data_IF_088740822566
#
_entry.id   IF_088740822566
#
_cell.length_a   1.000
_cell.length_b   1.000
_cell.length_c   1.000
_cell.angle_alpha   90.00
_cell.angle_beta   90.00
_cell.angle_gamma   90.00
#
_symmetry.space_group_name_H-M   'P 1'
#
loop_
_entity.id
_entity.type
_entity.pdbx_description
1 polymer ?
#
# COMPACT_ATOMS: atom_id res chain seq x y z
N UNK A 1 -14.81 -21.02 -29.80
CA UNK A 1 -14.61 -21.16 -27.84
C UNK A 1 -14.08 -19.33 -27.58
N UNK A 2 -14.66 -18.34 -27.25
CA UNK A 2 -14.35 -17.13 -27.10
C UNK A 2 -13.75 -17.58 -25.29
N UNK A 3 -12.89 -17.34 -25.02
CA UNK A 3 -11.94 -17.19 -24.14
C UNK A 3 -12.04 -15.76 -23.66
N UNK A 4 -13.16 -15.96 -22.46
CA UNK A 4 -13.81 -15.06 -21.94
C UNK A 4 -12.39 -13.86 -21.38
N UNK A 5 -12.35 -12.60 -21.59
CA UNK A 5 -10.86 -11.68 -21.07
C UNK A 5 -11.03 -11.27 -19.75
N UNK A 6 -10.35 -12.08 -19.67
CA UNK A 6 -10.06 -12.15 -18.01
C UNK A 6 -10.02 -10.22 -17.11
N UNK A 7 -11.19 -10.20 -17.10
CA UNK A 7 -11.30 -8.27 -16.74
C UNK A 7 -10.83 -8.20 -14.80
N UNK A 8 -9.53 -7.28 -15.28
CA UNK A 8 -8.91 -7.11 -13.77
C UNK A 8 -9.82 -5.49 -14.14
N UNK A 9 -10.11 -5.87 -12.71
CA UNK A 9 -10.94 -4.56 -11.58
C UNK A 9 -10.38 -3.84 -11.06
N UNK A 10 -10.22 -2.64 -10.73
CA UNK A 10 -10.09 -1.67 -9.82
C UNK A 10 -10.95 -1.40 -8.66
N UNK A 11 -11.47 -1.56 -7.38
CA UNK A 11 -12.87 -0.50 -7.13
C UNK A 11 -12.10 -0.34 -5.57
N UNK A 12 -13.40 0.29 -4.92
CA UNK A 12 -13.21 0.81 -3.50
C UNK A 12 -13.30 -0.77 -3.03
N UNK A 13 -12.16 -0.82 -1.55
CA UNK A 13 -12.72 -2.05 -0.58
C UNK A 13 -13.79 -2.38 0.03
N UNK A 14 -14.44 -3.40 0.24
CA UNK A 14 -15.96 -3.72 1.32
C UNK A 14 -15.30 -4.63 2.54
N UNK A 15 -16.17 -4.80 3.14
CA UNK A 15 -15.98 -5.19 4.32
C UNK A 15 -15.73 -7.15 3.89
N UNK A 16 -16.09 -7.55 2.94
CA UNK A 16 -16.27 -8.95 2.48
C UNK A 16 -14.32 -9.58 1.92
N UNK A 17 -13.67 -8.14 1.48
CA UNK A 17 -12.18 -8.23 1.02
C UNK A 17 -11.58 -8.55 2.13
N UNK A 18 -12.11 -7.54 2.92
CA UNK A 18 -10.98 -7.90 4.24
C UNK A 18 -10.48 -9.57 4.41
N UNK A 19 -10.58 -10.91 4.76
CA UNK A 19 -10.04 -11.92 4.72
C UNK A 19 -8.99 -11.95 3.60
N UNK A 20 -9.26 -11.99 2.08
CA UNK A 20 -8.30 -11.74 1.63
C UNK A 20 -7.16 -10.78 2.05
N UNK A 21 -7.63 -9.49 1.70
CA UNK A 21 -6.73 -8.19 2.07
C UNK A 21 -6.09 -8.48 3.07
N UNK A 22 -6.16 -9.34 4.23
CA UNK A 22 -5.78 -9.90 5.97
C UNK A 22 -4.41 -10.82 5.45
N UNK A 23 -4.99 -12.09 4.52
CA UNK A 23 -4.12 -13.21 4.14
C UNK A 23 -2.91 -12.68 3.07
N UNK A 24 -2.78 -11.52 2.49
CA UNK A 24 -2.05 -10.83 1.30
C UNK A 24 -0.94 -10.40 2.83
N UNK A 25 -1.58 -9.18 3.52
CA UNK A 25 -0.57 -8.81 4.61
C UNK A 25 0.04 -10.11 5.52
N UNK A 26 -0.60 -10.27 5.92
CA UNK A 26 -0.10 -11.65 6.64
C UNK A 26 0.91 -12.58 6.37
N UNK A 27 0.57 -12.69 5.29
CA UNK A 27 2.04 -13.18 4.50
C UNK A 27 3.23 -12.29 4.15
N UNK A 28 3.17 -11.40 4.08
CA UNK A 28 4.14 -10.14 3.89
C UNK A 28 4.73 -10.12 5.57
N UNK A 29 4.01 -10.40 6.65
CA UNK A 29 4.68 -9.86 8.03
C UNK A 29 5.20 -11.20 7.94
N UNK A 30 4.96 -12.35 7.95
CA UNK A 30 5.43 -13.79 7.65
C UNK A 30 6.86 -14.07 7.31
N UNK A 31 6.59 -13.45 5.98
CA UNK A 31 7.56 -14.28 5.15
C UNK A 31 8.61 -12.59 4.38
N UNK A 32 8.45 -11.63 4.98
CA UNK A 32 9.40 -10.34 3.92
C UNK A 32 9.74 -9.35 5.27
N UNK A 33 10.58 -8.35 5.05
CA UNK A 33 10.72 -7.12 5.29
C UNK A 33 9.25 -5.92 4.78
N UNK A 34 8.69 -6.50 3.78
CA UNK A 34 8.03 -5.16 3.39
C UNK A 34 7.11 -4.72 4.20
N UNK A 35 6.75 -5.35 5.87
CA UNK A 35 6.15 -4.43 6.77
C UNK A 35 7.41 -4.76 8.08
N UNK A 36 6.83 -4.04 8.94
CA UNK A 36 8.01 -4.24 10.29
C UNK A 36 6.74 -4.77 11.59
N UNK A 37 5.56 -5.15 11.01
CA UNK A 37 4.77 -6.08 12.15
C UNK A 37 5.18 -7.37 12.24
N UNK A 38 5.57 -7.40 13.27
CA UNK A 38 6.00 -8.86 13.75
C UNK A 38 5.14 -10.27 13.67
N UNK A 39 3.98 -9.88 14.13
CA UNK A 39 2.54 -10.97 14.37
C UNK A 39 1.62 -10.06 13.30
N UNK A 40 0.97 -11.39 12.58
CA UNK A 40 -0.16 -11.22 11.69
C UNK A 40 -0.98 -10.18 12.90
N UNK A 41 -1.92 -9.53 12.06
CA UNK A 41 -2.52 -8.38 12.38
C UNK A 41 -4.07 -9.32 12.33
N UNK A 42 -4.40 -10.04 11.47
CA UNK A 42 -5.50 -9.87 10.44
C UNK A 42 -6.38 -9.20 10.17
N UNK A 43 -7.74 -9.64 9.85
CA UNK A 43 -8.59 -8.59 8.72
C UNK A 43 -9.09 -7.67 10.03
N UNK A 44 -9.02 -7.75 11.09
CA UNK A 44 -9.74 -6.65 12.26
C UNK A 44 -8.60 -5.23 12.20
N UNK A 45 -7.52 -5.43 11.54
CA UNK A 45 -6.39 -4.36 11.62
C UNK A 45 -6.81 -3.37 10.58
N UNK A 46 -7.68 -4.05 9.30
CA UNK A 46 -7.76 -3.20 7.99
C UNK A 46 -9.18 -3.05 8.40
N UNK A 47 -9.70 -4.04 8.78
CA UNK A 47 -11.40 -3.17 9.56
C UNK A 47 -11.16 -2.45 10.11
N UNK A 48 -10.79 -1.47 10.99
CA UNK A 48 -10.50 -0.58 11.36
C UNK A 48 -10.24 0.56 10.82
N UNK A 49 -9.78 0.25 9.69
CA UNK A 49 -9.03 1.66 8.67
C UNK A 49 -9.95 1.48 7.67
N UNK A 50 -10.87 0.77 7.57
CA UNK A 50 -12.01 0.84 6.06
C UNK A 50 -13.18 1.36 6.97
N UNK A 51 -13.37 0.72 8.39
CA UNK A 51 -14.64 1.25 9.37
C UNK A 51 -14.89 3.25 9.63
N UNK A 52 -13.76 3.54 9.46
CA UNK A 52 -13.17 5.14 10.06
C UNK A 52 -12.81 5.90 9.27
N UNK A 53 -12.63 6.08 7.79
CA UNK A 53 -11.88 6.92 6.98
C UNK A 53 -12.02 8.47 7.28
N UNK A 54 -11.16 8.90 7.42
CA UNK A 54 -11.20 10.54 7.10
C UNK A 54 -10.73 10.71 5.89
N UNK A 55 -11.06 12.24 5.66
CA UNK A 55 -10.90 12.96 3.90
C UNK A 55 -9.48 12.76 3.25
N UNK A 56 -9.33 11.49 2.40
CA UNK A 56 -8.28 11.33 1.80
C UNK A 56 -7.40 9.67 2.11
N UNK A 57 -8.72 9.44 3.24
CA UNK A 57 -8.18 7.66 3.54
C UNK A 57 -9.47 6.88 2.74
N UNK A 58 -7.89 6.04 1.28
CA UNK A 58 -9.36 5.51 0.75
C UNK A 58 -8.19 4.42 0.76
N UNK A 59 -9.10 3.04 0.26
CA UNK A 59 -8.62 1.60 0.10
C UNK A 59 -9.60 0.77 -1.03
N UNK A 60 -8.10 0.43 -1.60
CA UNK A 60 -8.67 0.05 -2.91
C UNK A 60 -8.23 -1.76 -2.67
N UNK A 61 -8.84 -2.32 -3.92
CA UNK A 61 -8.34 -3.68 -4.23
C UNK A 61 -8.20 -3.60 -5.69
N UNK A 62 -7.13 -4.64 -6.36
CA UNK A 62 -7.21 -5.17 -7.28
C UNK A 62 -7.92 -6.53 -7.42
N UNK A 63 -9.02 -6.99 -8.61
CA UNK A 63 -9.09 -8.55 -9.00
C UNK A 63 -9.38 -8.88 -10.30
N UNK A 64 -9.11 -10.03 -9.98
CA UNK A 64 -9.44 -10.80 -11.56
C UNK A 64 -10.18 -11.96 -11.51
N UNK A 65 -10.94 -11.93 -11.77
CA UNK A 65 -12.29 -13.54 -11.70
C UNK A 65 -12.55 -13.91 -10.67
N UNK A 66 -12.66 -12.32 -9.82
CA UNK A 66 -13.65 -12.13 -8.30
C UNK A 66 -12.88 -12.22 -7.00
N UNK A 67 -11.39 -12.75 -7.60
CA UNK A 67 -10.49 -13.25 -6.50
C UNK A 67 -9.45 -11.87 -6.67
N UNK A 68 -9.45 -10.99 -5.31
CA UNK A 68 -8.69 -9.90 -4.69
C UNK A 68 -6.66 -10.06 -4.92
N UNK A 69 -6.36 -9.70 -5.80
CA UNK A 69 -4.89 -10.46 -6.24
C UNK A 69 -4.10 -9.36 -5.17
N UNK A 70 -4.73 -8.04 -4.58
CA UNK A 70 -3.68 -7.01 -4.11
C UNK A 70 -4.36 -5.57 -3.62
N UNK A 71 -3.65 -4.94 -2.52
CA UNK A 71 -4.38 -3.75 -2.18
C UNK A 71 -3.66 -2.73 -2.23
N UNK A 72 -4.51 -1.57 -2.14
CA UNK A 72 -3.74 0.30 -1.81
C UNK A 72 -4.61 0.79 -0.77
N UNK A 73 -3.67 1.33 -0.20
CA UNK A 73 -4.29 2.55 0.95
C UNK A 73 -3.95 4.09 1.27
N UNK A 74 -4.41 4.83 1.57
CA UNK A 74 -3.87 5.51 2.07
C UNK A 74 -4.11 6.28 3.35
N UNK A 75 -3.57 6.48 4.36
CA UNK A 75 -3.64 7.03 5.74
C UNK A 75 -3.43 8.01 6.42
N UNK A 76 -3.28 8.69 7.60
CA UNK A 76 -2.68 9.83 8.14
C UNK A 76 -1.34 9.55 8.39
N UNK A 77 -0.73 10.59 7.88
CA UNK A 77 1.04 10.70 8.17
C UNK A 77 0.89 10.59 9.46
N UNK A 78 0.40 11.78 10.53
CA UNK A 78 0.82 11.71 11.84
C UNK A 78 -0.30 12.18 12.25
N UNK A 79 -0.51 12.09 13.64
CA UNK A 79 -1.75 12.71 14.29
C UNK A 79 -1.65 14.25 14.87
N UNK A 80 -0.61 14.76 14.14
CA UNK A 80 -0.57 16.14 14.85
C UNK A 80 -1.35 17.06 13.77
N UNK A 81 -2.47 18.19 13.59
CA UNK A 81 -3.31 18.32 13.11
C UNK A 81 -2.78 19.01 11.51
N UNK A 82 -0.83 19.76 12.45
CA UNK A 82 -0.55 20.29 10.64
C UNK A 82 -0.11 19.58 9.82
N UNK A 83 -0.17 17.82 10.43
CA UNK A 83 -0.03 16.79 8.96
C UNK A 83 -1.29 16.66 8.30
N UNK A 84 -2.21 16.95 8.56
CA UNK A 84 -3.46 17.03 7.93
C UNK A 84 -3.73 16.55 5.87
N UNK A 85 -2.93 17.19 5.72
CA UNK A 85 -2.54 17.78 4.25
C UNK A 85 -1.73 16.67 3.50
N UNK A 86 -1.07 15.95 4.28
CA UNK A 86 0.18 14.54 3.85
C UNK A 86 -0.61 13.71 4.63
N UNK A 87 -0.51 12.53 3.32
CA UNK A 87 -1.15 10.91 3.40
C UNK A 87 0.59 10.23 2.90
N UNK A 88 0.28 9.17 4.03
CA UNK A 88 0.90 7.91 3.61
C UNK A 88 -0.30 7.26 3.22
N UNK A 89 0.78 6.03 2.02
CA UNK A 89 0.59 5.38 1.02
C UNK A 89 0.92 4.34 0.92
N UNK A 90 0.09 3.04 0.83
CA UNK A 90 0.83 1.70 0.77
C UNK A 90 0.14 1.06 -0.42
N UNK A 91 1.27 -0.27 -0.82
CA UNK A 91 0.67 -1.12 -2.07
C UNK A 91 1.00 -2.75 -1.19
N UNK A 92 0.14 -3.25 -1.40
CA UNK A 92 0.43 -4.86 -1.40
C UNK A 92 0.09 -5.84 -2.32
N UNK A 93 0.92 -6.48 -3.30
CA UNK A 93 0.22 -7.73 -4.00
C UNK A 93 0.50 -8.97 -3.20
N UNK A 94 -0.84 -9.96 -3.95
CA UNK A 94 -0.48 -11.32 -3.66
C UNK A 94 1.03 -11.98 -4.40
N UNK A 95 1.92 -12.68 -3.40
CA UNK A 95 2.99 -13.22 -4.17
C UNK A 95 3.10 -14.20 -5.62
N UNK A 96 1.69 -14.70 -5.77
CA UNK A 96 1.14 -15.35 -7.28
C UNK A 96 1.05 -14.19 -8.24
N UNK A 97 0.73 -13.10 -7.62
CA UNK A 97 0.06 -12.09 -8.88
C UNK A 97 1.17 -10.77 -8.55
N UNK A 98 2.30 -11.29 -8.09
CA UNK A 98 3.46 -10.13 -8.71
C UNK A 98 4.52 -10.38 -10.01
N UNK A 99 4.87 -9.04 -10.46
CA UNK A 99 5.63 -8.99 -11.81
C UNK A 99 4.46 -8.30 -12.71
N UNK A 100 3.07 -8.64 -12.78
CA UNK A 100 2.00 -8.16 -13.61
C UNK A 100 1.47 -6.87 -13.65
N UNK A 101 2.37 -6.28 -12.98
CA UNK A 101 1.92 -4.71 -13.00
C UNK A 101 0.77 -3.86 -12.19
N UNK A 102 -0.05 -5.21 -11.21
CA UNK A 102 -0.92 -4.73 -10.74
C UNK A 102 -0.78 -3.68 -9.55
N UNK A 103 0.31 -4.00 -8.71
CA UNK A 103 0.91 -2.47 -8.09
C UNK A 103 1.07 -1.20 -8.71
N UNK A 104 1.26 -1.17 -9.71
CA UNK A 104 1.56 0.12 -10.50
C UNK A 104 0.33 0.57 -11.16
N UNK A 105 -1.02 -0.14 -11.14
CA UNK A 105 -2.51 -0.27 -11.59
C UNK A 105 -2.92 0.50 -10.65
N UNK A 106 -2.97 -0.25 -9.25
CA UNK A 106 -3.10 0.28 -7.63
C UNK A 106 -3.04 1.53 -7.44
N UNK A 107 -1.52 2.08 -8.15
CA UNK A 107 -1.26 2.71 -6.86
C UNK A 107 -1.32 3.85 -8.04
N UNK A 108 -1.50 3.87 -9.73
CA UNK A 108 -1.68 5.48 -10.22
C UNK A 108 -4.00 5.21 -9.75
N UNK A 109 -4.58 4.19 -9.44
CA UNK A 109 -5.81 4.82 -9.20
C UNK A 109 -5.45 5.36 -7.82
N UNK A 110 -5.00 4.76 -6.87
CA UNK A 110 -4.61 5.49 -5.12
C UNK A 110 -4.40 6.91 -5.72
N UNK A 111 -3.31 7.42 -6.42
CA UNK A 111 -2.85 8.96 -6.53
C UNK A 111 -3.44 9.80 -7.04
N UNK A 112 -4.33 9.29 -8.58
CA UNK A 112 -4.73 10.26 -8.88
C UNK A 112 -6.53 10.39 -8.18
N UNK A 113 -6.69 9.59 -7.30
CA UNK A 113 -7.71 10.40 -6.20
C UNK A 113 -7.26 10.92 -5.37
N UNK A 114 -6.05 11.21 -4.75
CA UNK A 114 -5.34 11.95 -3.84
C UNK A 114 -5.27 13.13 -4.21
N UNK A 115 -4.44 13.32 -5.79
CA UNK A 115 -4.37 14.40 -6.55
C UNK A 115 -5.65 15.31 -7.15
N UNK A 116 -6.82 14.14 -6.52
CA UNK A 116 -8.02 15.34 -6.97
C UNK A 116 -8.72 15.85 -5.74
N UNK A 117 -8.00 15.73 -4.78
CA UNK A 117 -8.47 16.67 -3.14
C UNK A 117 -7.39 17.83 -3.00
N UNK A 118 -8.35 19.14 -3.42
CA UNK A 118 -7.38 20.06 -2.83
C UNK A 118 -6.75 20.60 -1.15
N UNK A 119 -7.76 19.79 -0.29
CA UNK A 119 -6.89 19.17 0.95
C UNK A 119 -5.59 18.36 0.93
N UNK A 120 -5.17 17.80 0.40
CA UNK A 120 -4.39 16.54 0.15
C UNK A 120 -2.99 16.82 -0.40
N UNK A 121 -1.98 17.55 -0.26
CA UNK A 121 -0.88 18.53 -0.79
C UNK A 121 0.37 17.14 -1.00
N UNK A 122 0.71 16.19 -0.29
CA UNK A 122 1.78 15.29 -0.18
C UNK A 122 1.30 14.12 0.40
N UNK A 123 2.38 13.34 -0.44
CA UNK A 123 2.37 11.66 -0.22
C UNK A 123 3.21 11.11 0.05
N UNK A 124 3.43 10.57 1.27
CA UNK A 124 4.89 9.93 1.71
C UNK A 124 4.89 8.34 1.26
N UNK A 125 5.81 7.34 1.56
CA UNK A 125 5.91 6.57 1.42
C UNK A 125 6.97 5.99 2.01
N UNK A 126 7.01 4.61 3.07
CA UNK A 126 8.15 4.33 3.42
C UNK A 126 8.19 2.64 2.61
N UNK A 127 9.96 2.49 2.81
CA UNK A 127 10.17 1.32 1.61
C UNK A 127 11.58 0.51 2.77
N UNK A 128 11.17 -0.46 3.70
CA UNK A 128 12.07 -1.55 4.07
C UNK A 128 13.19 -2.10 2.86
N UNK A 129 14.60 -1.47 3.31
CA UNK A 129 15.50 -1.97 2.46
C UNK A 129 16.33 -3.35 2.67
N UNK A 130 16.57 -4.42 1.61
CA UNK A 130 16.42 -3.82 0.19
C UNK A 130 15.34 -4.10 -0.16
N UNK A 131 14.77 -3.79 -1.16
CA UNK A 131 13.50 -3.92 -1.73
C UNK A 131 12.96 -3.08 -3.30
N UNK A 132 14.28 -3.53 -4.10
CA UNK A 132 14.29 -3.19 -5.50
C UNK A 132 12.89 -2.28 -5.98
N UNK A 133 11.92 -3.79 -6.04
CA UNK A 133 10.72 -3.56 -6.40
C UNK A 133 9.55 -2.68 -6.29
N UNK A 134 9.56 -2.38 -4.86
CA UNK A 134 8.95 -1.19 -4.05
C UNK A 134 9.43 -0.07 -4.38
N UNK A 135 10.78 0.35 -4.74
CA UNK A 135 11.52 1.45 -4.80
C UNK A 135 11.40 1.83 -6.65
N UNK A 136 11.48 0.72 -7.16
CA UNK A 136 11.06 0.54 -8.50
C UNK A 136 9.91 1.61 -8.77
N UNK A 137 8.85 0.70 -8.13
CA UNK A 137 7.17 1.76 -8.03
C UNK A 137 6.86 2.86 -7.83
N UNK A 138 7.58 3.32 -6.34
CA UNK A 138 7.54 4.27 -6.04
C UNK A 138 8.22 5.97 -7.37
N UNK A 139 9.65 5.45 -7.69
CA UNK A 139 10.14 6.21 -8.46
C UNK A 139 8.79 6.20 -9.61
N UNK A 140 8.39 5.00 -10.45
CA UNK A 140 8.11 5.58 -11.26
C UNK A 140 6.61 5.50 -11.34
N UNK A 141 6.28 6.58 -9.58
CA UNK A 141 4.59 6.57 -9.87
C UNK A 141 5.09 8.47 -9.00
N UNK A 142 6.27 8.90 -9.69
CA UNK A 142 6.65 10.70 -9.61
C UNK A 142 7.14 10.83 -8.42
N UNK A 143 7.27 9.58 -7.05
CA UNK A 143 7.97 10.16 -6.21
C UNK A 143 9.16 10.21 -5.61
N UNK A 144 9.72 10.88 -5.10
CA UNK A 144 11.67 11.18 -4.84
C UNK A 144 12.11 10.15 -3.73
N UNK A 145 13.30 10.01 -3.85
CA UNK A 145 13.95 9.55 -2.09
C UNK A 145 14.38 10.89 -1.63
N UNK A 146 14.07 10.99 0.11
CA UNK A 146 14.16 12.01 0.79
C UNK A 146 14.99 11.67 1.54
N UNK A 147 15.19 10.17 1.81
CA UNK A 147 16.39 9.88 2.88
C UNK A 147 16.01 8.68 3.29
N UNK A 148 17.60 7.89 4.14
CA UNK A 148 17.48 6.44 4.53
C UNK A 148 17.49 7.14 6.16
N UNK A 149 16.28 5.84 6.80
CA UNK A 149 16.41 5.74 8.55
C UNK A 149 17.83 4.46 8.80
N UNK A 150 18.56 4.63 8.84
CA UNK A 150 19.31 3.41 8.78
C UNK A 150 19.45 2.52 10.33
N UNK A 151 18.88 1.44 10.32
CA UNK A 151 18.95 0.20 11.26
C UNK A 151 17.69 0.51 12.38
N UNK A 152 17.26 1.43 11.51
CA UNK A 152 15.03 1.91 12.33
C UNK A 152 14.51 0.39 12.77
N UNK A 153 14.33 -0.47 12.02
CA UNK A 153 13.51 -1.75 12.15
C UNK A 153 14.46 -3.26 12.50
N UNK A 154 14.39 -3.91 13.44
CA UNK A 154 14.63 -5.18 13.87
C UNK A 154 13.33 -6.57 13.64
N UNK A 155 13.37 -6.93 12.68
CA UNK A 155 13.12 -8.06 11.88
C UNK A 155 13.32 -9.85 11.42
N UNK A 156 13.71 -10.94 11.92
CA UNK A 156 14.37 -11.87 11.13
C UNK A 156 15.61 -11.43 11.62
N UNK A 157 15.77 -11.15 13.17
CA UNK A 157 17.30 -11.10 13.58
C UNK A 157 18.03 -10.65 13.13
N UNK A 158 17.66 -9.23 12.46
CA UNK A 158 18.50 -8.40 12.23
C UNK A 158 17.87 -6.99 11.70
N UNK A 159 18.71 -5.76 12.01
CA UNK A 159 18.55 -4.47 11.62
C UNK A 159 18.08 -3.98 10.36
N UNK A 160 17.24 -3.20 10.05
CA UNK A 160 17.18 -3.05 8.54
C UNK A 160 16.54 -1.54 8.52
N UNK A 161 17.28 -0.93 7.18
CA UNK A 161 17.06 0.31 7.11
C UNK A 161 15.74 0.64 6.35
N UNK A 162 14.68 1.74 6.30
CA UNK A 162 13.83 2.51 5.61
C UNK A 162 14.35 3.54 4.75
N UNK A 163 14.09 3.51 3.04
CA UNK A 163 13.97 4.27 2.67
C UNK A 163 12.34 5.14 2.38
N UNK A 164 12.81 6.45 2.88
CA UNK A 164 11.55 7.37 2.72
C UNK A 164 11.65 8.45 1.49
N UNK A 165 10.42 8.37 0.86
CA UNK A 165 9.81 8.43 -0.41
C UNK A 165 8.57 9.38 -0.19
N UNK A 166 9.14 10.97 -0.73
CA UNK A 166 8.19 11.78 -1.36
C UNK A 166 7.53 12.23 -2.50
N UNK A 167 6.21 12.48 -2.55
CA UNK A 167 5.03 13.11 -4.18
C UNK A 167 4.44 14.21 -3.90
N UNK A 168 4.75 15.21 -4.49
CA UNK A 168 4.05 16.65 -4.82
C UNK A 168 3.35 16.42 -5.53
N UNK A 169 2.09 16.46 -5.79
CA UNK A 169 1.05 16.58 -7.07
C UNK A 169 1.76 17.53 -7.73
#
# INVERSE_FOLDING_TARGET
MTEAATSTVIRDATQADLPAMAEIYDEQVRSSIATFETEPRGAAYLGEKLAHPAPGDFMLVVMRDRVVLGYAYSGPFRPRPAYAGTKEVSVYVAAAARGQGLGRMLYAALLARLDALPDVHTQVAVVALPNDASEALHLGAGFVRVGVLREVGHKFGRYIDSAWYQRLP
#
